data_IF_552654469145
#
_entry.id   IF_552654469145
#
_cell.length_a   1.000
_cell.length_b   1.000
_cell.length_c   1.000
_cell.angle_alpha   90.00
_cell.angle_beta   90.00
_cell.angle_gamma   90.00
#
_symmetry.space_group_name_H-M   'P 1'
#
loop_
_entity.id
_entity.type
_entity.pdbx_description
1 polymer ?
#
# COMPACT_ATOMS: atom_id res chain seq x y z
N UNK A 1 -6.86 -4.25 -17.42
CA UNK A 1 -7.22 -4.62 -15.87
C UNK A 1 -6.03 -5.13 -14.89
N UNK A 2 -6.06 -4.41 -14.32
CA UNK A 2 -4.91 -4.25 -12.58
C UNK A 2 -5.05 -5.35 -11.81
N UNK A 3 -4.40 -6.34 -12.37
CA UNK A 3 -4.11 -7.50 -11.80
C UNK A 3 -2.39 -8.02 -10.85
N UNK A 4 -2.26 -8.46 -9.91
CA UNK A 4 -1.32 -9.23 -9.03
C UNK A 4 -1.02 -10.04 -7.72
N UNK A 5 -0.08 -10.39 -7.54
CA UNK A 5 -0.02 -11.09 -6.14
C UNK A 5 0.72 -10.10 -4.99
N UNK A 6 -0.25 -9.93 -3.76
CA UNK A 6 -0.11 -9.33 -2.22
C UNK A 6 1.66 -9.97 -2.27
N UNK A 7 1.87 -9.56 -1.69
CA UNK A 7 3.72 -9.88 -0.42
C UNK A 7 3.31 -10.81 0.20
N UNK A 8 4.09 -11.76 0.20
CA UNK A 8 4.11 -13.25 1.12
C UNK A 8 2.41 -14.06 0.72
N UNK A 9 2.19 -13.88 -0.35
CA UNK A 9 0.53 -14.37 -0.43
C UNK A 9 0.90 -15.06 -2.28
N UNK A 10 1.80 -15.88 -2.21
CA UNK A 10 2.10 -16.57 -3.62
C UNK A 10 1.66 -18.16 -3.04
N UNK A 11 0.32 -19.04 -3.95
CA UNK A 11 0.66 -18.69 -5.29
C UNK A 11 -0.71 -17.60 -5.91
N UNK A 12 -1.63 -16.89 -4.83
CA UNK A 12 -2.50 -15.98 -5.03
C UNK A 12 -2.53 -14.72 -5.95
N UNK A 13 -3.68 -15.19 -6.89
CA UNK A 13 -3.79 -14.15 -7.87
C UNK A 13 -4.97 -12.64 -7.57
N UNK A 14 -4.92 -11.76 -7.40
CA UNK A 14 -6.12 -10.96 -7.49
C UNK A 14 -6.49 -9.87 -8.48
N UNK A 15 -7.67 -9.53 -8.59
CA UNK A 15 -7.96 -8.55 -9.84
C UNK A 15 -9.03 -7.74 -9.06
N UNK A 16 -8.15 -6.01 -9.60
CA UNK A 16 -8.68 -4.99 -8.57
C UNK A 16 -10.25 -4.31 -8.87
N UNK A 17 -10.81 -4.41 -8.32
CA UNK A 17 -12.92 -4.61 -8.77
C UNK A 17 -13.19 -2.84 -8.21
N UNK A 18 -12.82 -2.93 -7.19
CA UNK A 18 -13.22 -0.96 -7.05
C UNK A 18 -12.24 -0.62 -5.67
N UNK A 19 -12.43 0.69 -5.63
CA UNK A 19 -11.66 1.62 -4.90
C UNK A 19 -12.71 2.58 -4.01
N UNK A 20 -12.32 2.50 -3.06
CA UNK A 20 -12.81 4.22 -2.69
C UNK A 20 -11.92 4.58 -1.57
N UNK A 21 -11.44 5.68 -2.46
CA UNK A 21 -10.69 6.73 -1.85
C UNK A 21 -10.82 8.32 -2.16
N UNK A 22 -10.41 9.27 -1.21
CA UNK A 22 -10.58 10.58 -1.21
C UNK A 22 -9.50 11.03 -2.42
N UNK A 23 -9.37 12.00 -3.07
CA UNK A 23 -8.40 13.54 -3.50
C UNK A 23 -6.82 12.53 -3.06
N UNK A 24 -5.93 12.44 -3.91
CA UNK A 24 -4.44 12.38 -3.32
C UNK A 24 -4.11 13.79 -1.90
N UNK A 25 -3.04 13.47 -1.59
CA UNK A 25 -2.41 13.99 -0.21
C UNK A 25 -1.12 14.35 -0.76
N UNK A 26 -0.95 15.89 -1.32
CA UNK A 26 0.59 16.05 -0.87
C UNK A 26 1.35 15.77 0.31
N UNK A 27 2.57 15.26 0.50
CA UNK A 27 3.17 14.99 1.30
C UNK A 27 4.47 15.56 1.48
N UNK A 28 5.07 16.28 1.89
CA UNK A 28 6.29 16.76 1.97
C UNK A 28 6.57 17.08 3.88
N UNK A 29 8.11 17.52 3.73
CA UNK A 29 8.39 17.72 5.12
C UNK A 29 10.20 18.74 5.16
N UNK A 30 10.22 18.76 6.12
CA UNK A 30 11.52 19.65 6.32
C UNK A 30 12.73 18.49 6.39
N UNK A 31 13.70 18.02 5.92
CA UNK A 31 14.99 17.58 6.26
C UNK A 31 16.23 18.49 6.95
N UNK A 32 16.08 18.13 8.23
CA UNK A 32 16.53 18.82 8.98
C UNK A 32 18.14 18.04 8.93
N UNK A 33 18.72 17.59 8.59
CA UNK A 33 19.79 17.26 7.74
C UNK A 33 20.70 17.98 6.96
N UNK A 34 20.09 18.26 5.61
CA UNK A 34 20.07 19.03 4.52
C UNK A 34 19.89 20.81 4.46
N UNK A 35 18.82 21.18 5.86
CA UNK A 35 18.41 22.23 6.30
C UNK A 35 17.66 22.99 4.86
N UNK A 36 16.67 21.90 4.46
CA UNK A 36 16.02 22.39 3.36
C UNK A 36 14.51 21.80 3.16
N UNK A 37 13.51 21.87 2.15
CA UNK A 37 12.76 21.23 2.24
C UNK A 37 12.69 20.77 1.68
N UNK A 38 11.51 19.17 1.99
CA UNK A 38 11.63 17.90 1.09
C UNK A 38 10.64 18.03 -0.21
N UNK A 39 11.50 17.02 -1.30
CA UNK A 39 10.37 16.93 -2.63
C UNK A 39 9.43 16.60 -1.79
N UNK A 40 8.32 17.29 -2.76
CA UNK A 40 6.56 16.74 -2.72
C UNK A 40 6.38 15.49 -3.20
N UNK A 41 5.41 15.08 -2.72
CA UNK A 41 5.03 13.59 -3.03
C UNK A 41 3.64 13.41 -3.07
N UNK A 42 2.50 12.82 -4.17
CA UNK A 42 1.66 12.61 -3.64
C UNK A 42 1.11 11.32 -2.95
N UNK A 43 0.12 11.04 -2.19
CA UNK A 43 -0.20 10.32 -1.22
C UNK A 43 -1.36 9.55 -1.43
N UNK A 44 -1.61 8.31 -1.05
CA UNK A 44 -3.07 8.01 -0.93
C UNK A 44 -3.55 8.25 0.59
N UNK A 45 -4.65 8.46 1.27
CA UNK A 45 -5.33 9.50 2.04
C UNK A 45 -5.45 7.65 2.97
N UNK A 46 -5.12 7.82 4.46
CA UNK A 46 -5.84 7.13 5.09
C UNK A 46 -7.42 7.36 5.03
N UNK A 47 -7.41 5.52 5.33
CA UNK A 47 -9.20 5.23 5.11
C UNK A 47 -8.91 4.55 3.57
N UNK A 48 -8.27 4.52 2.74
CA UNK A 48 -8.50 4.31 1.32
C UNK A 48 -8.84 2.76 1.35
N UNK A 49 -9.53 2.16 0.63
CA UNK A 49 -10.32 0.47 1.25
C UNK A 49 -10.66 0.10 -0.76
N UNK A 50 -9.38 -0.94 -0.93
CA UNK A 50 -9.62 -1.50 -2.20
C UNK A 50 -9.87 -3.06 -1.79
N UNK A 51 -10.97 -3.24 -3.24
CA UNK A 51 -11.49 -4.47 -3.12
C UNK A 51 -11.11 -5.49 -4.47
N UNK A 52 -10.74 -6.29 -4.04
CA UNK A 52 -9.93 -7.58 -4.78
C UNK A 52 -10.86 -8.30 -5.26
N UNK A 53 -10.98 -8.98 -6.46
CA UNK A 53 -11.84 -10.19 -6.43
C UNK A 53 -10.60 -11.47 -6.81
N UNK A 54 -10.55 -12.92 -6.24
CA UNK A 54 -9.79 -14.09 -6.59
C UNK A 54 -9.70 -14.49 -7.88
N UNK A 55 -8.61 -14.33 -8.63
CA UNK A 55 -8.81 -14.83 -9.94
C UNK A 55 -8.13 -15.97 -10.32
N UNK A 56 -6.98 -16.01 -9.30
CA UNK A 56 -6.18 -17.34 -9.18
C UNK A 56 -6.20 -18.08 -7.52
N UNK A 57 -6.09 -19.01 -7.30
CA UNK A 57 -5.40 -19.51 -5.95
C UNK A 57 -6.66 -19.37 -4.86
N UNK A 58 -5.77 -20.00 -3.65
CA UNK A 58 -6.81 -19.64 -2.55
C UNK A 58 -6.11 -18.51 -1.31
N UNK A 59 -6.97 -17.34 -0.67
CA UNK A 59 -6.70 -16.81 0.71
C UNK A 59 -6.39 -17.90 1.93
N UNK A 60 -5.30 -18.33 2.21
CA UNK A 60 -5.45 -18.87 3.22
C UNK A 60 -5.39 -17.76 4.32
N UNK A 61 -6.03 -18.27 5.69
CA UNK A 61 -5.76 -17.04 6.94
C UNK A 61 -4.03 -16.92 6.99
N UNK A 62 -3.66 -17.86 7.33
CA UNK A 62 -2.20 -17.34 7.07
C UNK A 62 -1.57 -16.28 6.36
N UNK A 63 -1.74 -16.64 5.23
CA UNK A 63 -1.53 -15.50 3.84
C UNK A 63 -2.11 -14.67 4.51
N UNK A 64 -2.99 -14.16 4.43
CA UNK A 64 -3.74 -12.93 4.42
C UNK A 64 -3.08 -12.59 6.00
N UNK A 65 -2.96 -13.42 7.34
CA UNK A 65 -2.36 -12.81 8.62
C UNK A 65 -1.07 -12.09 8.23
N UNK A 66 -0.44 -12.47 6.87
CA UNK A 66 1.19 -11.82 6.46
C UNK A 66 0.88 -10.26 5.89
N UNK A 67 -0.50 -10.23 5.74
CA UNK A 67 -0.39 -8.67 5.61
C UNK A 67 -1.23 -7.30 6.57
N UNK A 68 -1.61 -8.08 7.64
CA UNK A 68 -1.79 -7.21 8.62
C UNK A 68 -1.22 -6.67 9.29
N UNK A 69 -1.39 -5.31 9.29
CA UNK A 69 -0.13 -4.54 9.56
C UNK A 69 1.47 -4.39 8.63
N UNK A 70 1.13 -4.85 7.51
CA UNK A 70 1.74 -4.90 6.63
C UNK A 70 1.91 -3.37 6.15
N UNK A 71 3.54 -2.79 5.57
CA UNK A 71 3.46 -2.06 5.01
C UNK A 71 4.09 -1.93 3.50
N UNK A 72 2.86 -1.75 2.52
CA UNK A 72 2.61 -1.78 1.23
C UNK A 72 3.22 -0.93 0.05
N UNK A 73 4.28 0.46 0.34
CA UNK A 73 5.02 0.99 -0.48
C UNK A 73 5.66 0.33 -1.53
N UNK A 74 5.69 0.90 -3.07
CA UNK A 74 7.03 0.41 -3.64
C UNK A 74 8.54 0.39 -3.38
N UNK A 75 8.41 2.38 -2.63
CA UNK A 75 10.10 2.79 -1.78
C UNK A 75 9.92 1.72 -0.72
N UNK A 76 11.10 1.13 -0.19
CA UNK A 76 10.98 1.05 1.03
C UNK A 76 11.20 1.70 2.37
N UNK A 77 11.20 3.46 1.87
CA UNK A 77 11.34 4.10 2.84
C UNK A 77 10.70 4.74 2.89
N UNK A 78 9.68 4.81 2.49
CA UNK A 78 8.31 5.19 2.70
C UNK A 78 7.75 4.04 3.45
N UNK A 79 8.13 2.66 3.47
CA UNK A 79 7.37 1.63 4.66
C UNK A 79 8.31 2.29 5.90
N UNK A 80 9.58 2.29 6.21
CA UNK A 80 10.06 2.11 7.13
C UNK A 80 9.46 4.00 7.67
N UNK A 81 9.13 5.08 7.03
CA UNK A 81 8.75 6.50 7.49
C UNK A 81 6.83 6.22 8.21
N UNK A 82 5.97 4.99 7.81
CA UNK A 82 5.52 4.19 8.72
C UNK A 82 4.31 4.71 7.31
N UNK A 83 4.34 4.27 6.04
CA UNK A 83 3.44 5.02 5.07
C UNK A 83 2.90 3.86 5.00
N UNK A 84 1.52 3.48 4.28
CA UNK A 84 0.90 2.22 3.29
C UNK A 84 0.95 1.28 4.00
N UNK A 85 0.68 1.33 5.60
CA UNK A 85 0.32 0.63 6.09
C UNK A 85 -1.57 0.10 5.92
N UNK A 86 -1.16 -1.27 5.90
CA UNK A 86 -2.77 -2.34 5.59
C UNK A 86 -3.32 -3.28 6.90
N UNK A 87 -4.49 -2.57 7.19
CA UNK A 87 -5.22 -3.42 7.61
C UNK A 87 -5.88 -4.65 7.06
#
# INVERSE_FOLDING_TARGET
TLTGTPPGCAPLQLKLKAAALDRWQPQSGWDLASNKPRASERMIPAGATYWFEIDKGTATAQAIETLWMAHLCDNPQHNLNGFGLTL
#
